data_IF_262480446888
#
_entry.id   IF_262480446888
#
_cell.length_a   1.000
_cell.length_b   1.000
_cell.length_c   1.000
_cell.angle_alpha   90.00
_cell.angle_beta   90.00
_cell.angle_gamma   90.00
#
_symmetry.space_group_name_H-M   'P 1'
#
loop_
_entity.id
_entity.type
_entity.pdbx_description
1 polymer ?
#
# COMPACT_ATOMS: atom_id res chain seq x y z
N UNK A 1 2.64 -24.81 -6.86
CA UNK A 1 3.20 -24.14 -7.98
C UNK A 1 3.29 -22.59 -8.06
N UNK A 2 4.88 -22.03 -8.15
CA UNK A 2 4.64 -20.95 -8.23
C UNK A 2 4.39 -20.37 -9.59
N UNK A 3 3.29 -19.80 -9.49
CA UNK A 3 2.65 -19.40 -10.80
C UNK A 3 3.73 -18.35 -11.32
N UNK A 4 4.18 -18.34 -12.69
CA UNK A 4 5.23 -17.74 -13.56
C UNK A 4 5.05 -15.89 -12.68
N UNK A 5 5.80 -15.75 -12.27
CA UNK A 5 5.58 -13.95 -11.30
C UNK A 5 6.38 -13.63 -12.49
N UNK A 6 5.43 -12.81 -13.59
CA UNK A 6 6.31 -11.61 -14.44
C UNK A 6 7.12 -10.36 -13.99
N UNK A 7 8.38 -10.24 -14.26
CA UNK A 7 9.25 -9.37 -13.42
C UNK A 7 9.88 -8.38 -14.54
N UNK A 8 10.09 -6.96 -14.29
CA UNK A 8 10.32 -6.35 -15.09
C UNK A 8 11.60 -5.58 -13.99
N UNK A 9 12.53 -4.89 -14.65
CA UNK A 9 13.41 -3.93 -13.55
C UNK A 9 13.79 -2.34 -14.97
N UNK A 10 14.09 -1.65 -13.73
CA UNK A 10 15.05 -0.06 -14.10
C UNK A 10 15.86 -0.28 -13.89
N UNK A 11 16.55 0.22 -14.74
CA UNK A 11 18.67 0.89 -14.31
C UNK A 11 18.80 2.04 -14.99
N UNK A 12 19.29 2.69 -14.63
CA UNK A 12 20.30 3.97 -15.35
C UNK A 12 20.48 3.30 -16.62
N UNK A 13 20.42 4.35 -17.69
CA UNK A 13 20.82 4.35 -19.04
C UNK A 13 22.50 4.29 -18.99
N UNK A 14 23.24 3.44 -19.69
CA UNK A 14 24.53 3.64 -19.57
C UNK A 14 24.76 4.35 -20.84
N UNK A 15 23.41 4.13 -21.92
CA UNK A 15 24.07 5.30 -23.37
C UNK A 15 22.94 6.43 -23.10
N UNK A 16 23.43 7.68 -23.04
CA UNK A 16 22.77 8.93 -23.45
C UNK A 16 22.00 9.27 -21.74
N UNK A 17 22.95 9.12 -20.78
CA UNK A 17 22.17 9.46 -19.57
C UNK A 17 21.36 10.60 -19.11
N UNK A 18 20.43 11.03 -18.46
CA UNK A 18 19.72 11.81 -18.25
C UNK A 18 19.90 12.44 -16.71
N UNK A 19 19.56 13.77 -16.48
CA UNK A 19 19.76 14.41 -14.83
C UNK A 19 18.08 13.75 -14.14
N UNK A 20 17.54 13.07 -14.97
CA UNK A 20 15.90 13.24 -14.48
C UNK A 20 15.97 11.35 -14.41
N UNK A 21 16.55 10.65 -13.97
CA UNK A 21 17.04 9.26 -13.76
C UNK A 21 16.66 8.96 -12.36
N UNK A 22 15.55 8.12 -12.17
CA UNK A 22 16.13 7.39 -10.39
C UNK A 22 15.85 6.28 -10.33
N UNK A 23 16.38 6.03 -9.80
CA UNK A 23 15.91 4.43 -9.14
C UNK A 23 15.67 4.67 -7.25
N UNK A 24 14.82 3.21 -6.84
CA UNK A 24 14.45 2.77 -5.84
C UNK A 24 14.82 2.22 -5.36
N UNK A 25 14.95 2.85 -3.47
CA UNK A 25 15.99 2.65 -2.86
C UNK A 25 15.53 1.65 -1.42
N UNK A 26 16.00 1.59 -0.28
CA UNK A 26 15.41 0.60 0.53
C UNK A 26 14.15 1.57 1.45
N UNK A 27 13.50 0.07 1.40
CA UNK A 27 11.86 1.27 1.83
C UNK A 27 11.28 1.67 1.04
N UNK A 28 11.37 1.40 -0.17
CA UNK A 28 10.68 1.75 -1.54
C UNK A 28 9.69 0.50 -2.14
N UNK A 29 9.68 -0.28 -1.57
CA UNK A 29 9.44 -1.90 -1.16
C UNK A 29 7.76 -1.52 -1.25
N UNK A 30 7.11 -1.95 -2.67
CA UNK A 30 5.21 -1.90 -2.25
C UNK A 30 4.97 -0.87 -3.00
N UNK A 31 5.67 0.33 -3.20
CA UNK A 31 5.43 1.15 -3.75
C UNK A 31 5.08 1.20 -5.72
N UNK A 32 4.28 1.93 -6.33
CA UNK A 32 3.50 2.11 -8.08
C UNK A 32 4.96 2.56 -8.73
N UNK A 33 4.92 1.35 -9.76
CA UNK A 33 5.45 2.12 -11.27
C UNK A 33 4.44 2.70 -11.96
N UNK A 34 4.41 3.89 -12.28
CA UNK A 34 3.44 4.04 -13.47
C UNK A 34 4.48 4.68 -14.96
N UNK A 35 3.64 3.89 -16.08
CA UNK A 35 4.38 4.23 -17.20
C UNK A 35 2.96 5.15 -18.03
N UNK A 36 3.39 5.84 -18.81
CA UNK A 36 2.81 6.79 -19.65
C UNK A 36 2.26 6.70 -20.68
N UNK A 37 1.42 5.84 -21.06
CA UNK A 37 0.29 5.33 -22.07
C UNK A 37 -0.69 6.67 -23.23
N UNK A 38 0.08 7.15 -23.94
CA UNK A 38 -0.38 8.24 -24.75
C UNK A 38 -0.36 9.65 -23.13
N UNK A 39 -1.51 10.19 -23.14
CA UNK A 39 -2.08 11.12 -22.81
C UNK A 39 -2.29 10.75 -21.06
N UNK A 40 -2.49 8.82 -20.39
CA UNK A 40 -2.71 8.76 -19.78
C UNK A 40 -1.52 7.85 -18.69
N UNK A 41 -1.64 8.08 -16.80
CA UNK A 41 -0.39 7.27 -16.39
C UNK A 41 -1.24 6.21 -16.50
N UNK A 42 -0.88 4.81 -16.54
CA UNK A 42 -1.19 3.47 -16.17
C UNK A 42 -0.52 3.12 -15.05
N UNK A 43 -1.22 2.11 -14.16
CA UNK A 43 -0.31 1.13 -12.91
C UNK A 43 0.44 0.01 -13.36
N UNK A 44 1.91 0.13 -13.75
CA UNK A 44 2.41 -0.80 -14.65
C UNK A 44 3.20 -1.77 -13.40
N UNK A 45 3.57 -1.55 -12.34
CA UNK A 45 4.20 -2.75 -11.55
C UNK A 45 4.03 -2.12 -9.99
N UNK A 46 4.67 -3.08 -8.99
CA UNK A 46 5.05 -2.50 -7.85
C UNK A 46 6.26 -2.88 -7.13
N UNK A 47 6.94 -2.28 -6.70
CA UNK A 47 8.79 -2.71 -6.59
C UNK A 47 8.14 -3.53 -5.39
N UNK A 48 9.32 -4.54 -5.51
CA UNK A 48 9.41 -6.12 -4.72
C UNK A 48 11.33 -5.80 -4.19
N UNK A 49 11.71 -5.37 -5.08
CA UNK A 49 13.14 -5.52 -4.73
C UNK A 49 14.07 -4.27 -5.13
N UNK A 50 14.90 -4.07 -4.34
CA UNK A 50 16.29 -2.96 -4.63
C UNK A 50 17.42 -3.66 -4.85
N UNK A 51 17.97 -3.71 -5.54
CA UNK A 51 19.03 -4.97 -5.73
C UNK A 51 20.47 -3.40 -5.79
N UNK A 52 21.32 -3.85 -5.11
CA UNK A 52 22.32 -2.88 -5.51
C UNK A 52 23.89 -3.56 -4.88
N UNK A 53 24.13 -4.45 -6.37
CA UNK A 53 25.70 -5.08 -6.23
C UNK A 53 26.77 -4.85 -5.94
N UNK A 54 26.93 -3.58 -5.03
CA UNK A 54 28.30 -3.04 -5.15
C UNK A 54 27.54 -2.86 -3.03
N UNK A 55 28.60 -3.69 -2.38
CA UNK A 55 29.06 -3.53 -1.03
C UNK A 55 29.53 -2.44 -0.48
N UNK A 56 29.29 -1.70 0.20
CA UNK A 56 29.95 -0.23 0.60
C UNK A 56 29.43 0.55 0.57
N UNK A 57 28.53 0.68 -0.58
CA UNK A 57 28.36 1.73 -1.62
C UNK A 57 27.85 3.19 -0.92
N UNK A 58 28.80 4.27 -1.15
CA UNK A 58 28.05 5.89 -0.33
C UNK A 58 26.61 5.82 -0.05
N UNK A 59 26.31 6.06 1.02
CA UNK A 59 24.75 6.35 2.00
C UNK A 59 24.29 4.80 2.15
N UNK A 60 25.22 3.76 1.55
CA UNK A 60 24.04 2.56 1.71
C UNK A 60 23.12 2.27 0.82
N UNK A 61 22.23 1.38 1.15
CA UNK A 61 20.98 0.77 0.58
C UNK A 61 20.01 1.92 0.94
N UNK A 62 20.29 3.19 1.18
CA UNK A 62 19.07 4.50 1.09
C UNK A 62 19.39 5.10 0.10
N UNK A 63 20.56 5.21 -0.55
CA UNK A 63 20.57 5.87 -2.05
C UNK A 63 21.04 4.95 -2.86
N UNK A 64 20.37 5.76 -4.06
CA UNK A 64 20.24 4.97 -5.81
C UNK A 64 21.79 5.59 -6.37
N UNK A 65 22.97 4.46 -6.50
CA UNK A 65 23.74 4.75 -6.96
C UNK A 65 23.74 4.25 -8.84
N UNK A 66 24.36 4.86 -9.54
CA UNK A 66 24.61 4.02 -11.13
C UNK A 66 25.04 2.69 -11.12
N UNK A 67 24.36 1.38 -11.88
CA UNK A 67 24.17 0.35 -11.34
C UNK A 67 23.37 -0.18 -10.53
N UNK A 68 23.13 0.27 -9.72
CA UNK A 68 21.75 -0.05 -9.16
C UNK A 68 20.46 -0.94 -10.00
N UNK A 69 19.56 -1.45 -9.48
CA UNK A 69 18.46 -1.45 -10.50
C UNK A 69 16.76 -2.02 -9.25
N UNK A 70 15.94 -1.27 -9.77
CA UNK A 70 14.86 -1.32 -9.40
C UNK A 70 14.07 -2.69 -9.79
N UNK A 71 13.72 -3.55 -9.13
CA UNK A 71 12.78 -4.86 -9.35
C UNK A 71 11.72 -4.72 -9.02
N UNK A 72 10.26 -4.83 -10.09
CA UNK A 72 9.07 -5.03 -10.30
C UNK A 72 8.20 -5.84 -10.65
N UNK A 73 7.13 -6.50 -10.21
CA UNK A 73 6.19 -7.21 -10.43
C UNK A 73 5.64 -6.45 -11.61
N UNK A 74 5.50 -7.47 -12.90
CA UNK A 74 4.30 -6.62 -14.38
C UNK A 74 2.65 -7.23 -13.71
N UNK A 75 2.07 -5.89 -13.58
CA UNK A 75 0.52 -6.38 -12.95
C UNK A 75 -0.23 -6.67 -14.25
N UNK A 76 0.39 -6.68 -15.66
CA UNK A 76 -0.60 -6.80 -16.83
C UNK A 76 -0.60 -8.62 -16.35
N UNK A 77 -0.04 -9.21 -16.30
CA UNK A 77 0.45 -10.76 -15.51
C UNK A 77 -0.42 -11.24 -14.85
N UNK A 78 -1.19 -10.21 -13.51
CA UNK A 78 -2.13 -10.05 -12.43
C UNK A 78 -3.45 -9.21 -12.73
N UNK A 79 -3.44 -9.03 -13.48
CA UNK A 79 -4.53 -8.10 -14.52
C UNK A 79 -5.85 -9.08 -13.99
N UNK A 80 -5.82 -10.48 -14.63
CA UNK A 80 -7.33 -11.48 -14.03
C UNK A 80 -7.28 -10.98 -12.72
N UNK A 81 -6.27 -11.59 -12.09
CA UNK A 81 -6.72 -11.70 -10.44
C UNK A 81 -7.47 -11.07 -10.12
N UNK A 82 -6.58 -9.31 -9.98
CA UNK A 82 -6.89 -8.26 -9.48
C UNK A 82 -8.58 -7.65 -9.77
N UNK A 83 -8.83 -8.41 -11.04
CA UNK A 83 -10.12 -7.64 -11.58
C UNK A 83 -11.02 -8.51 -10.83
N UNK A 84 -10.95 -9.71 -10.94
CA UNK A 84 -11.18 -10.44 -9.96
C UNK A 84 -11.79 -9.96 -8.56
N UNK A 85 -10.84 -9.85 -8.07
CA UNK A 85 -11.28 -9.20 -6.75
C UNK A 85 -12.09 -8.01 -6.15
N UNK A 86 -11.36 -7.03 -7.63
CA UNK A 86 -12.67 -5.50 -7.66
C UNK A 86 -14.22 -5.83 -7.72
N UNK A 87 -14.58 -6.79 -7.99
CA UNK A 87 -15.79 -7.11 -8.70
C UNK A 87 -16.36 -8.13 -7.38
N UNK A 88 -15.84 -8.95 -6.59
CA UNK A 88 -16.32 -8.95 -5.33
C UNK A 88 -16.89 -7.96 -4.56
N UNK A 89 -17.73 -7.88 -4.00
CA UNK A 89 -18.28 -7.12 -2.61
C UNK A 89 -17.30 -7.13 -1.33
N UNK A 90 -16.05 -6.88 -1.14
CA UNK A 90 -15.74 -6.70 -0.42
C UNK A 90 -16.41 -6.54 1.06
N UNK A 91 -16.97 -7.44 2.10
CA UNK A 91 -18.25 -7.24 2.63
C UNK A 91 -17.23 -6.76 3.49
N UNK A 92 -18.16 -5.29 3.97
CA UNK A 92 -17.83 -4.45 5.08
C UNK A 92 -17.66 -4.80 6.41
N UNK A 93 -16.63 -4.73 7.19
CA UNK A 93 -16.53 -5.62 8.52
C UNK A 93 -18.09 -5.54 9.36
N UNK A 94 -19.09 -6.18 10.03
CA UNK A 94 -20.08 -6.32 10.89
C UNK A 94 -19.94 -5.39 11.99
N UNK A 95 -18.10 -5.47 12.15
CA UNK A 95 -18.02 -4.64 13.69
C UNK A 95 -18.41 -3.13 13.63
N UNK A 96 -18.07 -3.18 12.76
CA UNK A 96 -19.19 -1.27 12.12
C UNK A 96 -20.30 -0.75 12.78
N UNK A 97 -20.97 -1.82 12.50
CA UNK A 97 -22.37 -1.87 12.65
C UNK A 97 -22.72 -2.08 14.13
N UNK A 98 -21.99 -3.01 15.00
CA UNK A 98 -22.06 -3.60 15.89
C UNK A 98 -21.51 -2.45 17.16
N UNK A 99 -20.53 -1.68 16.87
CA UNK A 99 -20.25 -0.56 17.65
C UNK A 99 -21.19 0.82 17.46
N UNK A 100 -21.67 1.06 16.44
CA UNK A 100 -22.56 2.06 16.60
C UNK A 100 -23.65 1.40 17.04
N UNK A 101 -24.28 0.30 16.86
CA UNK A 101 -25.72 0.24 18.07
C UNK A 101 -24.99 -0.44 19.19
N UNK A 102 -24.02 -0.80 19.59
CA UNK A 102 -23.44 -0.69 21.01
C UNK A 102 -23.42 0.91 22.05
N UNK A 103 -23.09 1.59 20.67
CA UNK A 103 -23.04 3.20 21.42
C UNK A 103 -24.53 3.94 21.37
N UNK A 104 -25.07 3.50 20.41
CA UNK A 104 -26.31 3.98 20.55
C UNK A 104 -27.22 3.26 21.92
N UNK A 105 -27.14 2.29 22.25
CA UNK A 105 -28.10 1.65 23.25
C UNK A 105 -27.15 2.36 25.10
N UNK A 106 -25.93 2.42 24.81
CA UNK A 106 -25.15 2.82 25.89
C UNK A 106 -25.99 4.50 26.04
N UNK A 107 -25.74 5.28 24.85
CA UNK A 107 -26.55 6.49 25.13
C UNK A 107 -27.90 6.22 25.52
N UNK A 108 -28.61 5.60 25.29
CA UNK A 108 -30.22 5.40 25.51
C UNK A 108 -29.83 5.01 27.37
N UNK A 109 -29.40 3.77 27.52
CA UNK A 109 -29.37 2.99 28.64
C UNK A 109 -28.74 4.16 29.58
N UNK A 110 -27.48 5.25 29.29
CA UNK A 110 -26.81 6.16 30.09
C UNK A 110 -27.79 7.00 30.77
N UNK A 111 -28.72 7.51 29.60
CA UNK A 111 -29.95 8.62 30.17
C UNK A 111 -30.73 8.23 30.94
N UNK A 112 -30.62 7.12 31.57
CA UNK A 112 -31.65 6.57 32.76
C UNK A 112 -31.30 6.79 34.14
N UNK A 113 -29.82 6.90 34.45
CA UNK A 113 -29.45 7.15 35.89
C UNK A 113 -29.55 7.85 35.97
N UNK A 114 -30.78 8.12 37.12
CA UNK A 114 -30.73 9.47 38.06
C UNK A 114 -30.39 9.04 39.47
N UNK A 115 -29.70 9.21 40.27
CA UNK A 115 -29.57 8.58 41.81
C UNK A 115 -30.64 9.08 42.25
N UNK A 116 -31.74 8.44 43.14
CA UNK A 116 -32.30 9.09 43.96
C UNK A 116 -31.95 10.00 45.06
N UNK A 117 -32.19 11.02 45.26
CA UNK A 117 -31.67 11.52 46.64
C UNK A 117 -32.93 11.25 47.64
N UNK A 118 -32.14 10.65 48.71
CA UNK A 118 -33.04 10.43 49.54
C UNK A 118 -33.33 11.34 50.74
N UNK A 119 -34.54 12.32 50.64
CA UNK A 119 -35.59 12.85 51.57
C UNK A 119 -35.59 12.54 52.80
N UNK A 120 -34.81 11.85 53.66
CA UNK A 120 -35.06 11.78 55.23
C UNK A 120 -35.84 13.17 55.76
N UNK A 121 -36.95 13.06 55.92
CA UNK A 121 -37.88 13.75 56.79
C UNK A 121 -37.55 12.69 58.28
N UNK A 122 -37.19 13.44 59.48
CA UNK A 122 -37.59 13.60 60.64
C UNK A 122 -36.61 14.05 61.22
#
# INVERSE_FOLDING_TARGET
TYENSSAFYTDFSYNNPTSYEAQAVTHDSGGAIFTQNGTNWELAGTIVAVASPFNGQPGGSNNAIFGNYTIAIDLSAHAIDINEYLLTPIPESSISGILTALCAVCCVLGRRYEPSVNASVN
#
